data_IF_242671203518
#
_entry.id   IF_242671203518
#
_cell.length_a   1.000
_cell.length_b   1.000
_cell.length_c   1.000
_cell.angle_alpha   90.00
_cell.angle_beta   90.00
_cell.angle_gamma   90.00
#
_symmetry.space_group_name_H-M   'P 1'
#
loop_
_entity.id
_entity.type
_entity.pdbx_description
1 polymer ?
#
# COMPACT_ATOMS: atom_id res chain seq x y z
N UNK A 1 -26.15 20.98 -8.42
CA UNK A 1 -25.60 20.17 -9.87
C UNK A 1 -24.18 19.37 -9.79
N UNK A 2 -24.49 18.06 -9.85
CA UNK A 2 -23.17 17.18 -10.36
C UNK A 2 -22.27 17.38 -11.37
N UNK A 3 -21.42 17.39 -11.12
CA UNK A 3 -20.96 17.52 -12.43
C UNK A 3 -19.78 16.43 -12.88
N UNK A 4 -20.21 15.28 -13.66
CA UNK A 4 -19.46 14.30 -13.91
C UNK A 4 -18.30 14.51 -13.93
N UNK A 5 -17.04 13.71 -13.67
CA UNK A 5 -15.65 13.82 -14.50
C UNK A 5 -15.65 13.15 -15.68
N UNK A 6 -15.54 14.00 -16.59
CA UNK A 6 -15.66 13.97 -18.12
C UNK A 6 -14.52 13.28 -18.40
N UNK A 7 -14.73 12.10 -19.05
CA UNK A 7 -13.61 10.94 -19.35
C UNK A 7 -12.43 11.27 -20.54
N UNK A 8 -12.61 12.83 -20.96
CA UNK A 8 -11.89 13.52 -22.12
C UNK A 8 -10.55 14.22 -21.74
N UNK A 9 -9.86 13.74 -20.78
CA UNK A 9 -8.62 14.40 -20.80
C UNK A 9 -7.54 13.21 -20.34
N UNK A 10 -7.36 12.11 -21.26
CA UNK A 10 -5.96 11.23 -21.04
C UNK A 10 -4.98 12.12 -21.81
N UNK A 11 -4.47 12.81 -21.07
CA UNK A 11 -2.91 13.52 -21.69
C UNK A 11 -2.22 11.85 -21.36
N UNK A 12 -1.41 11.58 -22.34
CA UNK A 12 -0.66 10.58 -22.70
C UNK A 12 0.73 10.07 -21.73
N UNK A 13 0.78 10.59 -20.05
CA UNK A 13 2.19 10.35 -19.58
C UNK A 13 2.06 9.34 -19.18
N UNK A 14 3.16 8.10 -19.93
CA UNK A 14 3.44 6.78 -19.77
C UNK A 14 4.15 6.33 -18.35
N UNK A 15 2.96 6.44 -16.98
CA UNK A 15 3.76 6.02 -15.68
C UNK A 15 3.08 4.27 -15.98
N UNK A 16 4.05 3.81 -15.64
CA UNK A 16 3.84 2.23 -15.41
C UNK A 16 3.65 2.32 -14.31
N UNK A 17 3.00 0.67 -13.22
CA UNK A 17 3.21 0.74 -11.98
C UNK A 17 1.84 1.27 -11.49
N UNK A 18 1.33 2.15 -12.29
CA UNK A 18 0.20 3.09 -10.95
C UNK A 18 -0.79 2.39 -10.03
N UNK A 19 -0.50 2.96 -9.08
CA UNK A 19 -1.44 2.65 -7.81
C UNK A 19 -2.40 3.86 -7.94
N UNK A 20 -3.57 3.18 -7.51
CA UNK A 20 -4.52 3.90 -6.99
C UNK A 20 -5.67 3.56 -5.74
N UNK A 21 -5.86 4.56 -5.13
CA UNK A 21 -6.64 4.32 -3.79
C UNK A 21 -7.87 4.06 -3.83
N UNK A 22 -8.56 2.65 -2.99
CA UNK A 22 -9.74 1.89 -3.35
C UNK A 22 -10.85 2.87 -2.14
N UNK A 23 -10.01 3.25 -1.24
CA UNK A 23 -10.96 3.98 -0.10
C UNK A 23 -11.76 5.50 0.01
N UNK A 24 -11.65 5.98 -1.08
CA UNK A 24 -11.74 7.40 -0.82
C UNK A 24 -10.53 8.16 -0.73
N UNK A 25 -9.25 7.83 -0.79
CA UNK A 25 -8.71 9.26 -0.55
C UNK A 25 -8.15 9.58 -1.95
N UNK A 26 -8.52 9.26 -2.73
CA UNK A 26 -8.48 9.88 -4.05
C UNK A 26 -6.91 10.71 -4.99
N UNK A 27 -6.30 9.46 -4.20
CA UNK A 27 -4.72 9.16 -4.24
C UNK A 27 -4.25 8.59 -5.74
N UNK A 28 -3.56 9.26 -6.97
CA UNK A 28 -2.93 7.98 -7.38
C UNK A 28 -1.35 8.08 -7.66
N UNK A 29 -0.69 7.16 -7.79
CA UNK A 29 0.70 7.04 -7.80
C UNK A 29 1.13 6.42 -8.87
N UNK A 30 2.41 6.72 -9.75
CA UNK A 30 2.84 5.97 -10.43
C UNK A 30 4.96 6.57 -10.57
N UNK A 31 5.28 5.29 -11.78
CA UNK A 31 6.42 5.33 -11.85
C UNK A 31 6.72 5.63 -13.24
N UNK A 32 7.82 6.92 -13.43
CA UNK A 32 7.68 7.04 -15.07
C UNK A 32 8.40 5.74 -15.62
N UNK A 33 8.09 6.09 -16.99
CA UNK A 33 7.82 4.51 -17.65
C UNK A 33 10.25 4.93 -17.78
N UNK A 34 10.36 5.92 -18.43
CA UNK A 34 11.65 6.03 -18.31
C UNK A 34 12.63 5.82 -17.67
N UNK A 35 13.89 5.22 -17.91
CA UNK A 35 15.18 5.20 -17.24
C UNK A 35 15.50 6.04 -15.93
N UNK A 36 14.61 7.40 -16.14
CA UNK A 36 14.75 8.39 -14.67
C UNK A 36 13.95 7.89 -13.80
N UNK A 37 13.54 6.83 -13.66
CA UNK A 37 12.63 6.30 -12.50
C UNK A 37 12.20 7.39 -11.42
N UNK A 38 11.59 8.58 -11.89
CA UNK A 38 10.65 9.56 -11.76
C UNK A 38 9.66 9.02 -11.03
N UNK A 39 9.02 9.44 -9.91
CA UNK A 39 7.68 9.58 -9.26
C UNK A 39 6.57 10.66 -9.79
N UNK A 40 5.43 10.09 -9.98
CA UNK A 40 4.62 10.74 -10.34
C UNK A 40 3.40 10.79 -9.08
N UNK A 41 2.66 11.86 -8.57
CA UNK A 41 1.42 11.85 -8.02
C UNK A 41 0.18 12.75 -8.18
N UNK A 42 -0.75 12.48 -8.59
CA UNK A 42 -1.87 13.44 -8.90
C UNK A 42 -3.17 12.44 -7.66
N UNK A 43 -4.39 13.55 -8.59
CA UNK A 43 -5.73 13.32 -7.23
C UNK A 43 -5.58 14.77 -6.15
N UNK A 44 -6.41 14.44 -5.04
CA UNK A 44 -6.88 14.94 -4.10
C UNK A 44 -5.30 15.23 -2.95
N UNK A 45 -5.54 16.52 -2.83
CA UNK A 45 -4.59 16.89 -1.73
C UNK A 45 -5.00 16.90 -0.52
N UNK A 46 -5.91 17.79 0.06
CA UNK A 46 -6.63 18.21 1.31
C UNK A 46 -5.76 18.56 1.98
N UNK A 47 -4.14 19.28 1.76
CA UNK A 47 -3.44 19.65 2.11
C UNK A 47 -2.88 18.69 3.54
N UNK A 48 -2.84 17.29 3.37
CA UNK A 48 -2.61 15.99 4.14
C UNK A 48 -1.21 15.33 4.01
N UNK A 49 -0.43 16.06 3.12
CA UNK A 49 0.83 15.40 2.41
C UNK A 49 0.72 14.46 1.54
N UNK A 50 -0.80 14.04 1.11
CA UNK A 50 -1.10 12.53 0.39
C UNK A 50 -0.52 12.49 -0.62
N UNK A 51 -0.29 13.69 -1.21
CA UNK A 51 0.48 13.49 -2.72
C UNK A 51 1.78 13.55 -2.34
N UNK A 52 2.83 13.61 -1.67
CA UNK A 52 3.52 13.31 -1.51
C UNK A 52 5.12 14.66 -1.86
N UNK A 53 4.21 15.73 -2.08
CA UNK A 53 4.85 16.81 -2.56
C UNK A 53 4.45 18.17 -1.41
N UNK A 54 5.20 19.23 -1.36
CA UNK A 54 5.37 20.40 -0.46
C UNK A 54 4.40 21.59 -0.98
N UNK A 55 4.08 21.50 -2.53
CA UNK A 55 2.80 22.31 -2.59
C UNK A 55 1.25 21.48 -2.28
N UNK A 56 0.30 22.32 -1.65
CA UNK A 56 -0.79 21.21 -1.33
C UNK A 56 -2.24 21.58 -2.25
N UNK A 57 -1.97 21.72 -3.17
CA UNK A 57 -2.50 21.78 -4.03
C UNK A 57 -3.13 20.51 -4.84
N UNK A 58 -4.87 20.55 -5.07
CA UNK A 58 -5.15 19.05 -5.68
C UNK A 58 -4.39 19.21 -7.18
N UNK A 59 -4.14 17.81 -7.81
CA UNK A 59 -3.66 18.20 -9.03
C UNK A 59 -4.40 16.88 -9.68
N UNK A 60 -5.23 17.43 -11.22
CA UNK A 60 -5.76 16.07 -11.66
C UNK A 60 -4.97 15.21 -12.33
N UNK A 61 -3.80 16.13 -12.92
CA UNK A 61 -3.12 15.01 -13.99
C UNK A 61 -1.58 15.27 -13.29
N UNK A 62 -1.00 13.81 -13.51
CA UNK A 62 0.75 13.85 -12.89
C UNK A 62 1.47 14.81 -12.68
N UNK A 63 1.77 14.67 -11.55
CA UNK A 63 2.97 15.66 -11.19
C UNK A 63 4.50 15.03 -10.77
N UNK A 64 5.37 15.40 -10.73
CA UNK A 64 6.80 15.05 -10.25
C UNK A 64 6.80 14.98 -9.04
N UNK A 65 6.71 13.74 -7.97
CA UNK A 65 7.87 13.85 -6.84
C UNK A 65 8.62 14.23 -6.46
N UNK A 66 9.12 15.19 -5.85
CA UNK A 66 10.84 15.42 -6.01
C UNK A 66 11.36 14.40 -4.60
N UNK A 67 11.44 13.62 -4.88
CA UNK A 67 11.54 12.43 -4.40
C UNK A 67 13.50 12.43 -4.04
N UNK A 68 14.46 13.17 -5.08
CA UNK A 68 15.48 13.48 -5.00
C UNK A 68 15.90 14.35 -4.33
N UNK A 69 15.33 14.40 -2.98
CA UNK A 69 15.84 15.60 -2.27
C UNK A 69 16.97 15.04 -0.71
N UNK A 70 16.80 13.77 -0.69
CA UNK A 70 18.09 13.16 0.59
C UNK A 70 18.60 11.67 -0.12
N UNK A 71 18.79 11.37 -1.07
CA UNK A 71 19.03 10.32 -1.38
C UNK A 71 20.57 10.35 -0.91
N UNK A 72 21.16 10.10 -0.04
CA UNK A 72 22.41 9.48 -0.41
C UNK A 72 22.75 8.05 -0.65
N UNK A 73 22.29 7.69 -1.84
CA UNK A 73 22.53 6.47 -2.90
C UNK A 73 21.43 6.70 -3.62
N UNK A 74 21.63 5.14 -4.87
CA UNK A 74 20.64 5.16 -5.87
C UNK A 74 19.98 4.86 -5.48
N UNK A 75 18.69 4.94 -4.76
CA UNK A 75 17.47 4.30 -4.32
C UNK A 75 16.26 4.39 -5.63
N UNK A 76 16.44 3.26 -6.64
CA UNK A 76 15.68 3.44 -7.44
C UNK A 76 14.22 3.23 -7.03
N UNK A 77 13.48 3.61 -7.38
CA UNK A 77 11.98 3.15 -7.51
C UNK A 77 11.75 2.58 -7.74
N UNK A 78 10.90 1.00 -7.17
CA UNK A 78 10.41 -0.13 -7.85
C UNK A 78 8.92 -0.09 -7.94
N UNK A 79 8.07 -0.05 -6.82
CA UNK A 79 6.74 0.11 -6.71
C UNK A 79 6.23 1.60 -5.80
N UNK A 80 5.00 2.23 -6.22
CA UNK A 80 3.98 2.84 -5.37
C UNK A 80 3.25 1.96 -5.20
N UNK A 81 2.56 2.54 -3.59
CA UNK A 81 1.29 2.10 -3.15
C UNK A 81 0.55 3.42 -2.67
N UNK A 82 -0.52 3.45 -2.79
CA UNK A 82 -1.65 4.53 -1.88
C UNK A 82 -2.81 3.95 -1.27
N UNK A 83 -3.39 4.66 -0.21
CA UNK A 83 -4.04 3.88 0.65
C UNK A 83 -4.65 5.38 1.26
N UNK A 84 -5.86 5.24 2.43
CA UNK A 84 -6.72 5.84 3.55
C UNK A 84 -7.40 6.57 2.44
N UNK A 85 -8.55 6.86 3.23
CA UNK A 85 -9.64 7.39 3.15
C UNK A 85 -9.51 9.06 2.72
N UNK A 86 -10.17 10.15 2.74
CA UNK A 86 -10.22 11.35 2.12
C UNK A 86 -9.29 11.99 3.18
N UNK A 87 -9.69 11.81 4.54
CA UNK A 87 -8.42 12.46 5.50
C UNK A 87 -7.35 11.79 6.09
N UNK A 88 -7.28 10.51 5.87
CA UNK A 88 -6.14 9.78 6.25
C UNK A 88 -5.48 9.10 5.34
N UNK A 89 -5.50 9.58 4.43
CA UNK A 89 -4.49 9.30 2.64
C UNK A 89 -3.27 9.25 3.03
N UNK A 90 -2.56 8.03 2.62
CA UNK A 90 -0.79 7.84 2.71
C UNK A 90 -0.54 7.29 2.14
N UNK A 91 0.69 7.07 1.44
CA UNK A 91 1.58 6.49 0.42
C UNK A 91 2.27 6.08 1.02
N UNK A 92 2.86 4.74 -0.04
CA UNK A 92 4.53 4.12 0.44
C UNK A 92 5.15 4.01 -1.47
N UNK A 93 6.78 4.07 -1.23
CA UNK A 93 7.14 3.89 -1.81
C UNK A 93 8.62 3.01 -1.47
N UNK A 94 8.54 1.48 -2.09
CA UNK A 94 9.62 0.87 -2.28
C UNK A 94 10.76 0.80 -3.51
N UNK A 95 11.48 0.51 -2.96
CA UNK A 95 12.77 0.68 -3.68
C UNK A 95 13.55 -0.22 -4.11
N UNK A 96 14.47 0.02 -5.39
CA UNK A 96 15.15 -1.69 -5.74
C UNK A 96 16.09 -2.59 -4.30
N UNK A 97 16.41 -1.40 -3.33
CA UNK A 97 17.36 -2.09 -2.32
C UNK A 97 16.31 -2.31 -1.22
N UNK A 98 15.31 -2.16 -1.37
CA UNK A 98 14.08 -2.77 -0.67
C UNK A 98 13.80 -1.93 0.73
N UNK A 99 14.07 -0.47 0.46
CA UNK A 99 13.89 0.55 1.95
C UNK A 99 12.61 0.73 1.31
N UNK A 100 11.75 0.57 2.36
CA UNK A 100 10.30 1.15 2.54
C UNK A 100 10.37 3.11 3.02
N UNK A 101 9.38 3.54 2.17
CA UNK A 101 9.43 5.26 2.44
C UNK A 101 8.00 5.62 2.31
N UNK A 102 7.53 6.87 3.27
CA UNK A 102 6.29 6.72 3.96
C UNK A 102 5.84 8.77 3.58
N UNK A 103 4.97 8.54 2.82
CA UNK A 103 4.29 9.96 3.06
C UNK A 103 2.75 10.27 3.32
N UNK A 104 2.20 11.37 3.71
CA UNK A 104 1.35 11.66 4.12
C UNK A 104 0.57 11.87 5.42
N UNK A 105 -0.98 11.01 5.46
CA UNK A 105 -1.03 11.12 6.85
C UNK A 105 -0.36 10.50 7.73
N UNK A 106 0.20 10.84 8.89
CA UNK A 106 0.68 9.98 10.14
C UNK A 106 -0.34 9.91 11.57
N UNK A 107 -1.32 10.87 11.07
CA UNK A 107 -2.58 10.92 12.69
C UNK A 107 -2.65 9.53 13.45
N UNK A 108 -2.49 8.63 12.90
CA UNK A 108 -2.11 6.94 13.44
C UNK A 108 -1.19 6.46 13.43
N UNK A 109 -0.20 6.94 13.12
CA UNK A 109 1.24 6.30 13.33
C UNK A 109 1.66 5.53 11.85
N UNK A 110 0.68 5.68 10.79
CA UNK A 110 0.53 4.56 9.60
C UNK A 110 1.52 4.58 9.10
N UNK A 111 2.44 5.58 9.21
CA UNK A 111 3.75 6.01 8.20
C UNK A 111 4.79 4.90 9.14
N UNK A 112 4.41 4.73 10.44
CA UNK A 112 5.47 4.01 11.50
C UNK A 112 7.13 4.82 11.11
N UNK A 113 6.63 6.36 11.55
CA UNK A 113 8.12 6.62 11.48
C UNK A 113 8.96 6.62 12.55
N UNK A 114 8.28 6.66 13.94
CA UNK A 114 9.00 6.83 15.61
C UNK A 114 9.59 5.58 16.01
N UNK A 115 9.79 5.83 17.00
CA UNK A 115 11.03 4.84 18.16
C UNK A 115 9.62 3.62 18.16
N UNK A 116 9.90 2.48 17.98
CA UNK A 116 9.32 0.81 18.64
C UNK A 116 9.68 0.65 19.90
N UNK A 117 10.05 1.54 20.66
CA UNK A 117 10.66 1.33 22.18
C UNK A 117 10.16 2.00 22.78
N UNK A 118 9.19 3.20 22.57
CA UNK A 118 8.79 4.06 23.40
C UNK A 118 7.12 3.97 23.35
N UNK A 119 6.77 2.92 23.10
CA UNK A 119 5.47 2.39 23.25
C UNK A 119 4.27 3.30 22.53
N UNK A 120 3.12 3.08 23.03
CA UNK A 120 2.08 4.08 22.39
C UNK A 120 2.41 5.87 22.44
N UNK A 121 3.02 6.03 23.70
CA UNK A 121 3.85 7.35 23.95
C UNK A 121 5.32 7.35 22.81
N UNK A 122 5.88 6.68 22.64
CA UNK A 122 6.82 6.88 21.72
C UNK A 122 7.47 7.09 20.49
N UNK A 123 5.97 7.25 19.91
CA UNK A 123 6.00 8.05 18.54
C UNK A 123 5.06 9.59 18.91
N UNK A 124 5.94 10.03 20.17
CA UNK A 124 5.75 11.78 20.24
C UNK A 124 5.29 12.68 18.86
N UNK A 125 3.89 13.02 18.47
CA UNK A 125 3.61 13.69 17.19
C UNK A 125 4.84 15.07 17.56
N UNK A 126 5.73 14.88 16.50
CA UNK A 126 6.85 16.26 16.04
C UNK A 126 5.84 16.36 14.73
N UNK A 127 5.34 15.49 13.85
CA UNK A 127 4.39 16.04 12.88
C UNK A 127 3.16 15.05 12.56
N UNK A 128 1.91 15.25 12.27
CA UNK A 128 0.48 14.48 11.64
C UNK A 128 0.59 14.53 10.34
N UNK A 129 1.24 15.17 9.61
CA UNK A 129 1.33 14.76 7.98
C UNK A 129 2.89 15.16 7.26
N UNK A 130 3.16 14.57 6.42
CA UNK A 130 4.54 14.45 5.85
C UNK A 130 4.32 14.87 4.18
N UNK A 131 4.56 15.54 3.85
CA UNK A 131 4.29 16.33 2.52
C UNK A 131 5.23 15.87 1.43
N UNK A 132 6.40 14.87 2.21
CA UNK A 132 7.81 14.66 1.51
C UNK A 132 7.98 13.14 2.01
N UNK A 133 8.68 12.49 1.38
CA UNK A 133 8.81 10.84 1.55
C UNK A 133 9.32 10.99 2.78
N UNK A 134 8.85 9.67 3.76
CA UNK A 134 10.34 9.84 4.67
C UNK A 134 10.93 8.44 4.73
N UNK A 135 12.24 7.50 4.98
CA UNK A 135 12.33 6.32 5.02
C UNK A 135 11.64 5.82 6.52
N UNK A 136 10.80 4.96 6.13
CA UNK A 136 10.64 4.02 7.14
C UNK A 136 12.05 3.11 8.36
N UNK A 137 13.12 3.60 8.67
CA UNK A 137 14.33 3.25 8.97
C UNK A 137 13.38 1.36 9.69
N UNK A 138 12.53 1.69 10.76
CA UNK A 138 12.64 0.27 11.14
C UNK A 138 12.42 -0.79 10.44
N UNK A 139 11.51 -1.01 9.30
CA UNK A 139 10.75 -2.03 8.53
C UNK A 139 12.17 -1.91 7.23
N UNK A 140 12.88 -1.00 6.66
CA UNK A 140 14.16 -1.25 5.95
C UNK A 140 15.46 -1.75 6.76
N UNK A 141 15.41 -1.37 8.46
CA UNK A 141 16.27 -1.84 8.25
C UNK A 141 16.13 -3.46 9.25
N UNK A 142 15.23 -3.77 9.12
CA UNK A 142 15.21 -4.99 9.98
C UNK A 142 14.40 -5.91 8.52
N UNK A 143 13.56 -5.82 7.60
CA UNK A 143 12.69 -6.86 7.07
C UNK A 143 13.14 -6.62 5.31
N UNK A 144 13.38 -7.61 4.57
CA UNK A 144 13.14 -7.99 3.33
C UNK A 144 11.40 -7.68 3.11
N UNK A 145 11.48 -6.71 2.19
CA UNK A 145 9.98 -6.51 1.84
C UNK A 145 9.50 -7.15 0.24
N UNK A 146 8.59 -8.15 0.31
CA UNK A 146 7.96 -8.64 -0.65
C UNK A 146 6.64 -7.61 -0.84
N UNK A 147 6.27 -7.20 -0.22
CA UNK A 147 5.02 -6.54 -0.42
C UNK A 147 3.76 -5.59 0.53
N UNK A 148 3.54 -4.58 0.06
CA UNK A 148 3.19 -3.43 0.98
C UNK A 148 1.51 -3.07 0.12
N UNK A 149 0.53 -3.25 1.96
CA UNK A 149 -1.05 -2.77 1.83
C UNK A 149 -0.99 -1.64 2.82
N UNK A 150 -1.91 -0.32 1.81
CA UNK A 150 -2.19 0.85 2.67
C UNK A 150 -3.75 1.15 2.93
N UNK A 151 -4.02 1.01 4.15
CA UNK A 151 -5.78 0.77 4.56
C UNK A 151 -6.10 2.15 4.82
N UNK A 152 -7.46 2.55 5.69
CA UNK A 152 -7.68 3.57 5.68
C UNK A 152 -7.10 4.44 6.78
N UNK A 153 -6.17 3.42 8.23
CA UNK A 153 -5.55 4.39 8.88
C UNK A 153 -4.28 3.38 9.43
N UNK A 154 -4.05 2.19 8.78
CA UNK A 154 -2.59 1.50 8.99
C UNK A 154 -2.12 0.99 7.57
N UNK A 155 -0.96 0.59 8.10
CA UNK A 155 -0.48 -0.15 7.18
C UNK A 155 0.24 -1.38 7.06
N UNK A 156 0.02 -2.28 6.38
CA UNK A 156 0.68 -4.11 6.28
C UNK A 156 2.18 -3.97 5.47
N UNK A 157 3.19 -4.78 6.12
CA UNK A 157 3.99 -5.00 5.35
C UNK A 157 3.98 -6.51 5.29
N UNK A 158 4.49 -7.51 3.76
CA UNK A 158 4.85 -8.42 4.22
C UNK A 158 6.20 -8.78 3.77
N UNK A 159 6.64 -9.68 4.66
CA UNK A 159 7.84 -9.86 4.56
C UNK A 159 8.55 -11.24 3.57
N UNK A 160 9.36 -11.03 2.89
CA UNK A 160 10.29 -11.89 2.28
C UNK A 160 11.07 -12.94 2.59
N UNK A 161 10.60 -13.87 4.04
CA UNK A 161 10.55 -14.60 4.35
C UNK A 161 9.86 -15.76 4.22
N UNK A 162 10.23 -17.18 4.85
CA UNK A 162 9.45 -18.50 4.40
C UNK A 162 8.38 -18.70 5.42
N UNK A 163 8.37 -17.81 6.54
CA UNK A 163 6.85 -17.62 7.45
C UNK A 163 6.13 -16.87 7.21
N UNK A 164 5.87 -16.07 6.06
CA UNK A 164 5.23 -15.07 5.51
C UNK A 164 4.66 -14.14 6.59
N UNK A 165 5.92 -14.06 7.12
CA UNK A 165 5.44 -12.69 8.26
C UNK A 165 4.92 -11.59 7.51
N UNK A 166 3.63 -10.92 8.26
CA UNK A 166 3.19 -9.71 8.09
C UNK A 166 3.62 -9.02 9.30
N UNK A 167 4.05 -8.37 8.75
CA UNK A 167 4.07 -6.59 10.27
C UNK A 167 3.09 -5.64 9.80
N UNK A 168 2.61 -5.18 10.58
CA UNK A 168 1.15 -4.09 11.02
C UNK A 168 1.31 -2.73 11.49
N UNK A 169 1.11 -2.06 11.18
CA UNK A 169 1.26 -0.10 12.08
C UNK A 169 -0.14 0.54 12.04
N UNK A 170 -0.10 1.39 12.97
CA UNK A 170 -0.50 2.11 12.40
C UNK A 170 -1.75 2.20 13.70
N UNK A 171 -3.58 2.22 13.14
CA UNK A 171 -4.79 2.30 14.21
C UNK A 171 -5.23 0.67 13.94
N UNK A 172 -5.43 0.25 15.52
CA UNK A 172 -5.60 -0.88 16.00
C UNK A 172 -7.14 -1.23 16.48
N UNK A 173 -7.72 -0.14 16.58
CA UNK A 173 -8.73 -0.19 17.54
C UNK A 173 -10.04 -1.14 17.41
N UNK A 174 -9.91 -1.38 15.55
CA UNK A 174 -10.77 -2.37 15.04
C UNK A 174 -10.73 -3.24 15.26
N UNK A 175 -9.31 -3.87 15.40
CA UNK A 175 -8.45 -5.32 15.26
C UNK A 175 -7.55 -5.98 13.82
N UNK A 176 -7.64 -4.64 13.10
CA UNK A 176 -7.42 -4.57 11.95
C UNK A 176 -5.52 -5.09 12.15
N UNK A 177 -5.09 -4.81 12.87
CA UNK A 177 -3.59 -5.46 13.19
C UNK A 177 -3.19 -6.12 13.34
N UNK A 178 -4.26 -7.39 13.38
CA UNK A 178 -4.49 -8.91 14.03
C UNK A 178 -3.23 -9.54 15.00
N UNK A 179 -3.31 -8.21 15.75
CA UNK A 179 -2.34 -8.42 17.46
C UNK A 179 -3.23 -9.30 17.95
N UNK A 180 -2.84 -9.92 19.40
CA UNK A 180 -3.46 -10.55 20.16
C UNK A 180 -3.76 -9.96 21.22
N UNK A 181 -3.64 -8.39 21.07
CA UNK A 181 -4.65 -7.82 21.93
C UNK A 181 -5.30 -6.32 20.81
N UNK A 182 -6.00 -5.71 21.01
CA UNK A 182 -6.55 -4.83 19.89
C UNK A 182 -6.12 -2.77 20.33
N UNK A 183 -4.63 -3.09 20.69
CA UNK A 183 -4.02 -1.36 20.72
C UNK A 183 -4.87 -0.43 19.93
N UNK A 184 -5.08 0.82 20.27
CA UNK A 184 -5.27 1.50 19.74
C UNK A 184 -4.99 2.02 18.60
N UNK A 185 -3.31 2.29 18.93
CA UNK A 185 -2.41 2.66 17.95
C UNK A 185 -1.16 1.59 18.36
N UNK A 186 -0.12 0.94 16.68
CA UNK A 186 0.95 0.37 17.09
C UNK A 186 2.07 0.41 16.43
N UNK A 187 3.62 0.00 16.97
CA UNK A 187 4.86 0.44 15.79
C UNK A 187 4.57 -0.80 15.09
N UNK A 188 5.53 -0.88 14.24
CA UNK A 188 5.46 -1.91 13.13
C UNK A 188 6.04 -3.30 14.50
N UNK A 189 4.97 -3.96 13.97
CA UNK A 189 4.93 -5.72 14.93
C UNK A 189 4.82 -6.25 13.84
N UNK A 190 5.31 -7.92 14.07
CA UNK A 190 4.77 -8.77 13.26
C UNK A 190 3.47 -9.08 13.98
N UNK A 191 2.31 -9.29 13.18
CA UNK A 191 0.98 -10.15 13.20
C UNK A 191 0.78 -11.26 13.24
N UNK A 192 1.03 -11.98 14.59
CA UNK A 192 0.23 -13.27 14.67
C UNK A 192 -0.62 -13.38 13.83
N UNK A 193 -1.98 -13.25 13.49
CA UNK A 193 -3.14 -13.37 13.14
C UNK A 193 -2.89 -13.56 11.11
N UNK A 194 -2.31 -12.68 10.90
CA UNK A 194 -2.02 -12.48 9.30
C UNK A 194 -1.00 -12.68 8.87
N UNK A 195 0.22 -13.36 10.31
CA UNK A 195 1.29 -14.22 9.63
C UNK A 195 1.05 -15.59 8.95
N UNK A 196 1.22 -15.83 7.93
CA UNK A 196 1.05 -17.57 7.59
C UNK A 196 2.26 -17.81 6.60
N UNK A 197 2.74 -19.40 6.09
CA UNK A 197 3.99 -19.75 5.36
C UNK A 197 3.51 -19.50 4.11
N UNK A 198 2.39 -19.42 3.50
CA UNK A 198 1.38 -19.48 1.81
C UNK A 198 1.00 -18.05 1.55
N UNK A 199 1.26 -17.06 2.54
CA UNK A 199 1.40 -15.55 2.08
C UNK A 199 2.10 -14.94 1.45
N UNK A 200 0.83 -14.86 -0.18
CA UNK A 200 1.88 -14.35 -1.37
C UNK A 200 1.44 -12.62 -1.71
N UNK A 201 0.70 -12.30 -0.60
CA UNK A 201 0.61 -10.75 -1.24
C UNK A 201 -0.55 -10.41 0.30
N UNK A 202 -0.65 -9.58 0.74
CA UNK A 202 -1.61 -8.26 1.37
C UNK A 202 -2.58 -7.16 0.96
N UNK A 203 -3.85 -6.74 1.72
CA UNK A 203 -4.65 -6.46 1.17
C UNK A 203 -4.58 -5.66 2.53
N UNK A 204 -5.45 -4.17 2.60
CA UNK A 204 -5.39 -3.31 3.11
C UNK A 204 -6.81 -2.63 2.72
N UNK A 205 -7.89 -2.46 3.57
CA UNK A 205 -9.02 -1.85 2.90
C UNK A 205 -10.10 -1.09 3.72
N UNK A 206 -9.72 0.03 4.00
CA UNK A 206 -10.40 0.67 4.72
C UNK A 206 -9.75 0.09 6.82
N UNK A 207 -10.58 -0.36 7.28
CA UNK A 207 -10.34 -1.31 8.90
C UNK A 207 -10.05 -2.75 8.48
N UNK A 208 -10.19 -2.99 7.66
CA UNK A 208 -9.42 -4.64 7.34
C UNK A 208 -8.40 -4.94 6.70
N UNK A 209 -7.96 -6.10 7.03
CA UNK A 209 -6.77 -6.19 6.61
C UNK A 209 -6.53 -7.84 6.13
N UNK A 210 -6.28 -7.94 5.11
CA UNK A 210 -6.47 -9.43 4.29
C UNK A 210 -5.06 -9.83 4.11
N UNK A 211 -4.93 -11.55 4.02
CA UNK A 211 -3.57 -12.11 3.20
C UNK A 211 -4.14 -12.77 2.13
N UNK A 212 -3.34 -12.36 0.90
CA UNK A 212 -3.68 -13.41 0.19
C UNK A 212 -2.85 -15.17 -0.11
N UNK A 213 -2.73 -15.89 -1.07
CA UNK A 213 -2.13 -16.95 -1.11
C UNK A 213 -1.83 -16.75 -2.25
N UNK A 214 -1.07 -17.56 -3.27
CA UNK A 214 -1.10 -17.11 -4.55
C UNK A 214 -1.67 -17.27 -5.39
N UNK A 215 -2.94 -18.12 -5.42
CA UNK A 215 -4.14 -18.71 -6.25
C UNK A 215 -5.13 -17.30 -5.63
N UNK A 216 -4.36 -15.82 -4.98
CA UNK A 216 -5.50 -14.92 -4.70
C UNK A 216 -6.54 -15.10 -3.77
N UNK A 217 -6.52 -16.42 -3.01
CA UNK A 217 -8.06 -16.85 -2.22
C UNK A 217 -7.28 -15.94 -0.98
N UNK A 218 -8.07 -15.56 -0.51
CA UNK A 218 -8.08 -15.37 0.90
C UNK A 218 -7.58 -16.02 2.20
N UNK A 219 -6.54 -15.84 2.52
CA UNK A 219 -6.08 -16.84 4.03
C UNK A 219 -7.10 -16.37 5.21
N UNK A 220 -5.96 -15.23 5.72
CA UNK A 220 -6.35 -14.54 6.94
C UNK A 220 -7.04 -13.17 6.60
N UNK A 221 -8.07 -12.81 7.79
CA UNK A 221 -8.48 -11.35 7.63
C UNK A 221 -8.23 -11.10 9.32
N UNK A 222 -8.05 -9.43 9.43
CA UNK A 222 -8.24 -8.74 10.88
C UNK A 222 -9.05 -7.72 10.95
N UNK A 223 -9.71 -7.11 11.63
CA UNK A 223 -10.15 -6.30 11.96
C UNK A 223 -11.53 -6.06 11.65
N UNK A 224 -12.35 -4.88 10.77
CA UNK A 224 -14.02 -4.80 10.62
C UNK A 224 -13.47 -4.96 8.98
N UNK A 225 -14.18 -6.31 8.26
CA UNK A 225 -14.21 -6.39 7.41
C UNK A 225 -15.66 -6.76 6.96
N UNK A 226 -16.20 -5.60 6.09
CA UNK A 226 -17.23 -5.28 5.44
C UNK A 226 -17.57 -4.82 4.06
N UNK A 227 -18.05 -5.36 3.29
CA UNK A 227 -18.38 -5.22 1.60
C UNK A 227 -16.73 -4.34 1.19
N UNK A 228 -15.74 -5.62 0.91
CA UNK A 228 -14.43 -5.54 0.53
C UNK A 228 -14.42 -5.90 -0.65
N UNK A 229 -15.19 -6.88 -1.41
CA UNK A 229 -14.83 -7.81 -2.62
C UNK A 229 -14.89 -7.36 -3.83
N UNK A 230 -15.17 -5.59 -3.84
CA UNK A 230 -15.23 -4.58 -4.74
C UNK A 230 -13.89 -4.38 -5.19
N UNK A 231 -13.16 -4.00 -3.48
CA UNK A 231 -11.73 -3.19 -3.63
C UNK A 231 -10.68 -4.79 -3.10
N UNK A 232 -11.10 -5.77 -3.21
CA UNK A 232 -10.37 -6.72 -3.39
C UNK A 232 -9.81 -6.85 -4.28
N UNK A 233 -10.93 -7.12 -5.59
CA UNK A 233 -10.45 -6.78 -7.03
C UNK A 233 -9.23 -6.40 -7.37
N UNK A 234 -8.98 -5.26 -6.93
CA UNK A 234 -8.02 -4.25 -7.37
C UNK A 234 -7.00 -4.58 -6.37
N UNK A 235 -7.10 -4.92 -5.10
CA UNK A 235 -5.48 -5.35 -4.41
C UNK A 235 -4.82 -6.85 -5.52
N UNK A 236 -6.11 -7.68 -5.71
CA UNK A 236 -5.53 -9.00 -7.05
C UNK A 236 -5.00 -8.56 -7.83
N UNK A 237 -5.95 -7.70 -8.73
CA UNK A 237 -4.83 -7.04 -10.10
C UNK A 237 -3.77 -6.28 -9.68
N UNK A 238 -3.65 -5.68 -8.87
CA UNK A 238 -2.08 -4.95 -7.56
C UNK A 238 -0.92 -5.96 -7.69
N UNK A 239 -1.73 -7.23 -6.98
CA UNK A 239 -0.55 -8.34 -6.80
C UNK A 239 -0.08 -9.23 -7.93
N UNK A 240 -1.39 -9.30 -9.05
CA UNK A 240 -0.83 -10.07 -10.33
C UNK A 240 0.42 -8.76 -10.93
N UNK A 241 0.00 -7.64 -11.22
CA UNK A 241 0.90 -6.84 -11.57
C UNK A 241 2.10 -6.73 -11.36
N UNK A 242 2.17 -7.14 -10.03
CA UNK A 242 3.75 -6.94 -9.31
C UNK A 242 4.21 -8.81 -9.29
N UNK A 243 3.47 -9.97 -10.03
CA UNK A 243 3.80 -11.01 -10.12
C UNK A 243 3.79 -11.82 -8.79
N UNK A 244 2.82 -11.27 -7.77
CA UNK A 244 2.83 -11.91 -6.77
C UNK A 244 1.73 -13.24 -6.72
N UNK A 245 0.66 -12.96 -7.48
CA UNK A 245 0.17 -14.27 -7.56
C UNK A 245 0.52 -15.33 -9.14
N UNK A 246 0.36 -16.27 -8.85
CA UNK A 246 -0.07 -17.24 -10.33
C UNK A 246 -1.07 -16.86 -10.95
N UNK A 247 -0.80 -17.18 -12.07
CA UNK A 247 -1.86 -17.10 -13.60
C UNK A 247 -2.88 -18.05 -13.22
N UNK A 248 -3.62 -17.87 -13.70
CA UNK A 248 -4.94 -18.96 -13.13
C UNK A 248 -4.72 -19.45 -15.04
N UNK A 249 -4.55 -20.89 -14.71
CA UNK A 249 -4.59 -21.89 -15.39
C UNK A 249 -5.84 -22.10 -16.32
N UNK A 250 -5.89 -21.16 -17.54
CA UNK A 250 -7.27 -21.33 -18.33
C UNK A 250 -7.08 -22.76 -19.27
N UNK A 251 -6.90 -23.79 -18.60
CA UNK A 251 -7.05 -25.13 -19.10
C UNK A 251 -7.70 -26.64 -18.54
N UNK A 252 -9.13 -26.10 -18.44
CA UNK A 252 -9.73 -27.50 -18.35
C UNK A 252 -11.36 -26.61 -18.89
N UNK A 253 -11.53 -26.86 -19.78
CA UNK A 253 -12.55 -26.98 -20.79
C UNK A 253 -12.46 -28.10 -21.08
N UNK A 254 -13.12 -29.37 -21.22
CA UNK A 254 -13.02 -30.81 -21.48
C UNK A 254 -13.15 -30.79 -23.33
N UNK A 255 -11.99 -31.57 -23.85
CA UNK A 255 -11.81 -32.44 -24.89
C UNK A 255 -12.96 -33.93 -24.60
N UNK A 256 -14.16 -33.36 -24.43
CA UNK A 256 -15.23 -34.48 -24.80
C UNK A 256 -14.85 -35.52 -25.94
N UNK A 257 -13.70 -35.93 -25.69
CA UNK A 257 -13.55 -37.39 -27.05
C UNK A 257 -14.43 -38.27 -26.66
N UNK A 258 -15.69 -37.88 -27.70
CA UNK A 258 -16.60 -39.21 -28.51
C UNK A 258 -16.11 -40.31 -28.43
N UNK A 259 -16.18 -41.42 -28.37
CA UNK A 259 -15.83 -42.26 -29.40
C UNK A 259 -16.23 -43.11 -30.03
N UNK A 260 -15.75 -43.78 -31.04
CA UNK A 260 -15.76 -43.95 -32.24
C UNK A 260 -16.71 -45.42 -32.28
N UNK A 261 -17.75 -45.22 -33.20
CA UNK A 261 -18.76 -46.18 -33.48
C UNK A 261 -18.99 -45.98 -34.94
#
# INVERSE_FOLDING_TARGET
>A
MAISPDSSNKTNFPCTGVATAVDGSGISMGIGSSNTHDVYSWGTSNASGKLCRRDPLDHPTPRHVPAKAHYDGPSVPRRVYVGGTEESGHAALLTMHGELWMCGCDRWQQLGLGSPHGGASGYTWTQIWHTQFQRNHFVSNHVTIRDVALGGDHTLVLANDKDGTVYSFGKGAEGQLGLRTKPFVHAPTPSPKLSHPHNAAVCAIRDCSLTLDPEGRVQQMAGKCRNFEQALAACRQRARTHGLLQESDKSASGEDTAPSA
#
